data_IF_928851625055
#
_entry.id   IF_928851625055
#
_cell.length_a   1.000
_cell.length_b   1.000
_cell.length_c   1.000
_cell.angle_alpha   90.00
_cell.angle_beta   90.00
_cell.angle_gamma   90.00
#
_symmetry.space_group_name_H-M   'P 1'
#
loop_
_entity.id
_entity.type
_entity.pdbx_description
1 polymer ?
#
# COMPACT_ATOMS: atom_id res chain seq x y z
N UNK A 1 -3.75 -13.04 2.72
CA UNK A 1 -3.48 -12.30 3.63
C UNK A 1 -3.40 -13.11 4.99
N UNK A 2 -4.01 -14.21 4.75
CA UNK A 2 -4.27 -15.47 5.71
C UNK A 2 -2.89 -15.81 6.52
N UNK A 3 -1.74 -16.06 6.13
CA UNK A 3 -0.59 -16.42 6.07
C UNK A 3 0.40 -15.51 7.28
N UNK A 4 -0.12 -14.26 7.09
CA UNK A 4 0.67 -13.29 7.95
C UNK A 4 0.01 -12.78 9.23
N UNK A 5 -0.56 -13.92 9.63
CA UNK A 5 -0.91 -13.26 11.33
C UNK A 5 0.15 -13.25 12.28
N UNK A 6 -0.02 -12.56 13.04
CA UNK A 6 0.72 -11.95 14.38
C UNK A 6 1.16 -10.93 14.30
N UNK A 7 1.05 -10.14 13.16
CA UNK A 7 1.45 -8.87 13.37
C UNK A 7 0.85 -7.85 12.22
N UNK A 8 -0.43 -8.23 11.85
CA UNK A 8 -1.45 -7.88 10.63
C UNK A 8 -0.53 -7.71 9.13
N UNK A 9 0.32 -7.97 9.43
CA UNK A 9 1.79 -7.82 8.45
C UNK A 9 0.77 -7.70 7.00
N UNK A 10 0.18 -8.33 6.84
CA UNK A 10 0.71 -7.95 5.07
C UNK A 10 -1.21 -7.03 4.66
N UNK A 11 -1.77 -6.60 5.25
CA UNK A 11 -2.92 -5.99 5.31
C UNK A 11 -3.24 -4.78 5.44
N UNK A 12 -1.74 -4.41 6.51
CA UNK A 12 -0.98 -2.79 6.28
C UNK A 12 0.03 -2.24 5.65
N UNK A 13 1.07 -3.60 5.06
CA UNK A 13 1.25 -3.64 3.91
C UNK A 13 0.77 -3.31 2.74
N UNK A 14 -0.33 -3.81 2.22
CA UNK A 14 -0.91 -3.67 1.14
C UNK A 14 -1.70 -1.95 1.01
N UNK A 15 -2.29 -1.55 2.34
CA UNK A 15 -2.61 -0.13 2.30
C UNK A 15 -1.79 0.71 2.08
N UNK A 16 -0.18 0.76 3.07
CA UNK A 16 0.45 1.28 2.50
C UNK A 16 0.79 1.97 0.77
N UNK A 17 0.55 0.49 0.03
CA UNK A 17 1.38 0.22 -1.03
C UNK A 17 0.33 0.85 -1.71
N UNK A 18 -1.26 1.25 -1.06
CA UNK A 18 -1.97 1.76 -2.38
C UNK A 18 -1.82 2.88 -1.95
N UNK A 19 -1.66 3.59 -1.16
CA UNK A 19 -1.17 5.03 -0.80
C UNK A 19 -0.17 5.18 -1.29
N UNK A 20 0.53 4.52 -1.43
CA UNK A 20 1.87 5.04 -2.32
C UNK A 20 1.82 5.00 -3.78
N UNK A 21 1.01 3.86 -4.17
CA UNK A 21 0.54 4.22 -5.60
C UNK A 21 -0.29 5.54 -6.07
N UNK A 22 -0.86 5.96 -4.66
CA UNK A 22 -2.12 7.01 -5.21
C UNK A 22 -0.97 8.23 -5.59
N UNK A 23 0.11 8.20 -4.01
CA UNK A 23 0.47 9.71 -4.11
C UNK A 23 1.57 9.88 -5.39
N UNK A 24 2.18 8.31 -5.56
CA UNK A 24 2.70 8.34 -7.20
C UNK A 24 2.79 8.17 -7.87
N UNK A 25 1.38 7.96 -8.36
CA UNK A 25 0.43 8.25 -9.59
C UNK A 25 -0.16 9.79 -9.52
N UNK A 26 -0.46 9.85 -8.59
CA UNK A 26 -1.37 11.63 -9.00
C UNK A 26 0.36 12.40 -8.96
N UNK A 27 0.82 12.43 -8.45
CA UNK A 27 2.46 13.34 -9.25
C UNK A 27 2.86 12.80 -10.80
N UNK A 28 2.87 11.51 -11.23
CA UNK A 28 3.31 11.41 -12.46
C UNK A 28 2.10 12.04 -13.24
N UNK A 29 1.19 11.68 -12.98
CA UNK A 29 0.05 12.43 -13.82
C UNK A 29 0.20 13.71 -13.65
N UNK A 30 0.34 14.66 -12.43
CA UNK A 30 0.55 16.21 -12.30
C UNK A 30 1.66 16.65 -13.23
N UNK A 31 2.79 16.19 -13.39
CA UNK A 31 4.14 15.95 -13.89
C UNK A 31 4.45 16.35 -15.10
#
# INVERSE_FOLDING_TARGET
MSGTAGYGGGFALIVVLFILLIIVGAAFVSY
#
